data_IF_196300459503
#
_entry.id   IF_196300459503
#
_cell.length_a   1.000
_cell.length_b   1.000
_cell.length_c   1.000
_cell.angle_alpha   90.00
_cell.angle_beta   90.00
_cell.angle_gamma   90.00
#
_symmetry.space_group_name_H-M   'P 1'
#
loop_
_entity.id
_entity.type
_entity.pdbx_description
1 polymer ?
#
# COMPACT_ATOMS: atom_id res chain seq x y z
N UNK A 1 12.18 1.20 -25.34
CA UNK A 1 11.12 1.96 -26.51
C UNK A 1 10.07 2.00 -25.52
N UNK A 2 9.28 2.63 -25.28
CA UNK A 2 7.99 3.37 -24.65
C UNK A 2 6.97 3.16 -25.49
N UNK A 3 5.85 2.47 -25.81
CA UNK A 3 5.24 2.47 -26.58
C UNK A 3 3.65 3.70 -27.30
N UNK A 4 3.71 4.74 -27.44
CA UNK A 4 2.93 5.58 -27.54
C UNK A 4 2.25 5.13 -29.02
N UNK A 5 0.92 5.22 -28.76
CA UNK A 5 -0.65 5.28 -29.17
C UNK A 5 -1.61 5.45 -29.46
N UNK A 6 -1.86 6.40 -30.61
CA UNK A 6 -2.96 7.42 -30.50
C UNK A 6 -4.46 6.72 -30.70
N UNK A 7 -5.45 7.18 -29.40
CA UNK A 7 -6.21 6.33 -29.94
C UNK A 7 -7.58 7.54 -30.06
N UNK A 8 -8.59 7.10 -29.98
CA UNK A 8 -10.06 7.92 -30.21
C UNK A 8 -11.44 7.64 -29.57
N UNK A 9 -11.66 7.82 -28.27
CA UNK A 9 -13.23 7.25 -28.09
C UNK A 9 -14.30 7.41 -28.76
N UNK A 10 -14.23 8.66 -29.43
CA UNK A 10 -15.56 8.74 -30.71
C UNK A 10 -15.20 7.51 -31.81
N UNK A 11 -14.14 7.44 -32.63
CA UNK A 11 -13.93 7.20 -33.72
C UNK A 11 -13.70 5.46 -33.39
N UNK A 12 -13.03 5.37 -31.80
CA UNK A 12 -12.58 4.13 -32.25
C UNK A 12 -11.19 3.73 -32.88
N UNK A 13 -10.77 5.04 -33.26
CA UNK A 13 -9.60 4.81 -34.06
C UNK A 13 -7.89 4.11 -33.37
N UNK A 14 -7.30 3.23 -33.63
CA UNK A 14 -6.34 2.72 -32.54
C UNK A 14 -6.57 1.67 -31.54
N UNK A 15 -7.75 1.50 -31.19
CA UNK A 15 -8.43 0.59 -30.70
C UNK A 15 -8.05 -0.52 -30.79
N UNK A 16 -8.06 -1.32 -32.26
CA UNK A 16 -7.14 -2.66 -32.34
C UNK A 16 -6.06 -2.71 -31.63
N UNK A 17 -4.95 -1.38 -32.10
CA UNK A 17 -3.35 -1.50 -31.67
C UNK A 17 -3.37 -1.67 -30.00
N UNK A 18 -4.07 -0.87 -29.55
CA UNK A 18 -4.28 -0.75 -27.99
C UNK A 18 -4.31 -1.89 -27.28
N UNK A 19 -5.53 -2.57 -28.04
CA UNK A 19 -6.00 -4.28 -27.51
C UNK A 19 -4.94 -5.02 -27.81
N UNK A 20 -4.33 -5.15 -28.69
CA UNK A 20 -3.25 -5.90 -29.36
C UNK A 20 -1.93 -6.10 -28.10
N UNK A 21 -1.78 -4.74 -28.24
CA UNK A 21 -0.87 -4.50 -27.02
C UNK A 21 -1.01 -5.19 -25.35
N UNK A 22 -2.26 -4.54 -25.15
CA UNK A 22 -2.57 -5.21 -24.10
C UNK A 22 -2.58 -6.96 -23.82
N UNK A 23 -3.10 -7.55 -24.81
CA UNK A 23 -3.24 -9.08 -24.88
C UNK A 23 -1.47 -9.28 -24.82
N UNK A 24 -0.81 -8.38 -25.42
CA UNK A 24 1.00 -8.92 -25.06
C UNK A 24 1.63 -8.55 -24.45
N UNK A 25 1.09 -8.22 -23.23
CA UNK A 25 1.98 -7.56 -21.95
C UNK A 25 1.66 -9.27 -21.33
N UNK A 26 3.35 -8.97 -20.92
CA UNK A 26 3.09 -10.14 -20.10
C UNK A 26 2.89 -10.36 -18.75
N UNK A 27 2.10 -11.81 -18.00
CA UNK A 27 1.37 -12.12 -17.06
C UNK A 27 2.13 -11.41 -15.96
N UNK A 28 1.74 -10.61 -15.31
CA UNK A 28 2.42 -10.72 -13.75
C UNK A 28 3.03 -11.81 -12.89
N UNK A 29 4.19 -12.03 -12.62
CA UNK A 29 4.43 -13.47 -11.25
C UNK A 29 3.93 -13.05 -10.75
N UNK A 30 2.89 -13.55 -10.07
CA UNK A 30 1.77 -13.44 -8.58
C UNK A 30 3.03 -14.54 -7.68
N UNK A 31 3.29 -13.65 -6.62
CA UNK A 31 3.73 -14.45 -5.75
C UNK A 31 2.98 -15.47 -4.57
N UNK A 32 2.59 -16.57 -5.42
CA UNK A 32 1.22 -17.43 -4.92
C UNK A 32 2.04 -18.51 -3.76
N UNK A 33 3.15 -18.34 -3.72
CA UNK A 33 4.06 -19.62 -2.98
C UNK A 33 4.47 -18.89 -1.84
N UNK A 34 4.76 -17.37 -1.82
CA UNK A 34 5.00 -16.91 -0.36
C UNK A 34 3.19 -16.50 0.61
N UNK A 35 4.09 -16.59 1.84
CA UNK A 35 2.72 -16.26 2.96
C UNK A 35 1.12 -15.49 2.19
N UNK A 36 0.59 -15.44 2.80
CA UNK A 36 -0.42 -14.37 2.10
C UNK A 36 -0.32 -12.87 3.34
N UNK A 37 -0.65 -12.51 2.06
CA UNK A 37 -0.18 -10.35 2.81
C UNK A 37 -1.33 -9.82 1.87
N UNK A 38 -1.82 -9.33 2.47
CA UNK A 38 -2.88 -8.05 1.43
C UNK A 38 -3.19 -6.40 2.89
N UNK A 39 -2.79 -5.71 2.03
CA UNK A 39 -2.88 -3.93 2.20
C UNK A 39 -4.33 -3.62 2.31
N UNK A 40 -4.99 -3.14 3.21
CA UNK A 40 -6.16 -3.29 3.73
C UNK A 40 -6.39 -1.27 2.80
N UNK A 41 -7.41 -1.37 2.09
CA UNK A 41 -7.65 -0.09 1.46
C UNK A 41 -9.44 0.25 2.26
N UNK A 42 -9.81 -0.34 1.86
CA UNK A 42 -11.03 -0.23 2.56
C UNK A 42 -11.77 -0.81 3.13
N UNK A 43 -12.40 -0.04 4.73
CA UNK A 43 -13.47 -1.14 5.49
C UNK A 43 -14.68 -0.97 5.77
N UNK A 44 -15.58 -1.28 5.18
CA UNK A 44 -17.30 -1.69 5.54
C UNK A 44 -17.82 -2.37 6.86
N UNK A 45 -18.91 -1.38 7.49
CA UNK A 45 -19.82 -2.15 8.32
C UNK A 45 -20.94 -2.62 7.46
N UNK A 46 -21.40 -4.28 7.54
CA UNK A 46 -22.13 -4.81 6.51
C UNK A 46 -23.20 -5.08 7.71
N UNK A 47 -24.52 -4.77 7.28
CA UNK A 47 -25.49 -5.01 7.85
C UNK A 47 -25.67 -6.95 8.13
N UNK A 48 -25.76 -7.94 9.20
CA UNK A 48 -25.67 -9.55 9.25
C UNK A 48 -24.38 -9.93 8.81
N UNK A 49 -23.50 -9.31 8.36
CA UNK A 49 -22.15 -9.73 8.26
C UNK A 49 -21.04 -9.86 9.42
N UNK A 50 -21.01 -8.29 9.06
CA UNK A 50 -20.15 -7.88 10.57
C UNK A 50 -18.77 -6.41 9.73
N UNK A 51 -17.72 -6.69 9.99
CA UNK A 51 -17.01 -6.04 9.57
C UNK A 51 -16.19 -6.57 8.29
N UNK A 52 -15.93 -5.77 7.11
CA UNK A 52 -15.67 -6.50 5.86
C UNK A 52 -14.30 -5.32 5.90
N UNK A 53 -12.91 -6.31 5.49
CA UNK A 53 -11.82 -5.04 5.00
C UNK A 53 -11.34 -5.41 3.50
N UNK A 54 -11.50 -4.37 2.79
CA UNK A 54 -11.30 -4.83 1.57
C UNK A 54 -9.81 -4.37 0.71
N UNK A 55 -8.91 -5.08 -0.45
CA UNK A 55 -7.70 -4.74 -0.71
C UNK A 55 -7.30 -5.86 -1.95
N UNK A 56 -6.23 -5.86 -2.16
CA UNK A 56 -5.65 -6.64 -3.31
C UNK A 56 -3.97 -7.76 -2.49
N UNK A 57 -4.57 -8.80 -2.60
CA UNK A 57 -3.73 -9.57 -2.37
C UNK A 57 -2.28 -9.30 -2.98
N UNK A 58 -1.52 -8.96 -2.05
CA UNK A 58 0.05 -8.61 -2.67
C UNK A 58 0.78 -9.85 -2.99
N UNK A 59 0.14 -11.19 -2.17
CA UNK A 59 1.22 -12.16 -2.12
C UNK A 59 0.32 -13.31 -1.17
N UNK A 60 0.84 -14.79 -1.77
CA UNK A 60 0.13 -16.00 -0.88
C UNK A 60 -1.71 -16.22 -1.32
N UNK A 61 -1.86 -16.95 -0.44
CA UNK A 61 -3.02 -17.68 -0.84
C UNK A 61 -4.18 -17.37 0.63
N UNK A 62 -5.43 -17.39 0.51
CA UNK A 62 -6.16 -16.62 1.71
C UNK A 62 -7.32 -17.52 1.42
N UNK A 63 -7.58 -18.56 2.26
CA UNK A 63 -8.91 -19.33 2.41
C UNK A 63 -9.60 -19.08 3.38
N UNK A 64 -11.35 -19.60 3.42
CA UNK A 64 -12.12 -19.18 4.33
C UNK A 64 -11.34 -19.97 5.93
N UNK A 65 -12.05 -19.45 6.45
CA UNK A 65 -11.48 -20.37 8.13
C UNK A 65 -9.94 -20.13 8.51
N UNK A 66 -8.77 -19.58 7.66
CA UNK A 66 -7.95 -19.37 7.86
C UNK A 66 -7.70 -18.34 9.27
N UNK A 67 -6.72 -18.13 10.05
CA UNK A 67 -6.03 -17.29 11.07
C UNK A 67 -5.23 -16.59 10.49
N UNK A 68 -5.34 -15.66 10.41
CA UNK A 68 -4.42 -14.23 9.81
C UNK A 68 -3.95 -13.08 11.06
N UNK A 69 -3.24 -12.58 11.06
CA UNK A 69 -2.71 -11.39 11.80
C UNK A 69 -3.41 -10.07 10.88
N UNK A 70 -4.18 -9.31 11.83
CA UNK A 70 -4.58 -7.89 11.40
C UNK A 70 -3.72 -6.73 12.36
N UNK A 71 -3.25 -5.91 11.53
CA UNK A 71 -2.51 -5.01 11.97
C UNK A 71 -1.72 -3.67 11.15
N UNK A 72 -0.80 -3.11 11.89
CA UNK A 72 -0.62 -2.55 13.31
C UNK A 72 -1.79 -2.10 13.79
N UNK A 73 -1.91 -1.94 15.04
CA UNK A 73 -2.75 -1.50 15.66
C UNK A 73 -1.88 0.04 16.38
N UNK A 74 -2.59 0.78 16.97
CA UNK A 74 -1.66 1.73 17.56
C UNK A 74 -0.69 1.77 17.83
N UNK A 75 -0.74 0.89 19.50
CA UNK A 75 0.62 0.22 19.83
C UNK A 75 1.63 -0.71 19.07
N UNK A 76 1.18 -0.61 17.29
CA UNK A 76 2.55 -1.84 16.57
C UNK A 76 1.89 -2.69 16.65
N UNK A 77 1.07 -3.36 17.77
CA UNK A 77 1.10 -4.67 17.61
C UNK A 77 -0.41 -5.36 16.75
N UNK A 78 -0.21 -6.60 16.56
CA UNK A 78 -1.20 -7.74 15.63
C UNK A 78 -2.40 -8.29 16.44
N UNK A 79 -3.92 -8.45 15.92
CA UNK A 79 -4.54 -9.24 16.64
C UNK A 79 -4.85 -10.08 15.51
N UNK A 80 -4.67 -11.41 16.20
CA UNK A 80 -5.25 -12.67 15.18
C UNK A 80 -7.06 -13.34 15.06
N UNK A 81 -6.83 -12.83 13.91
CA UNK A 81 -8.68 -13.18 13.87
C UNK A 81 -8.80 -13.72 12.60
N UNK A 82 -9.87 -14.78 12.68
CA UNK A 82 -10.71 -15.44 11.90
C UNK A 82 -11.13 -15.02 10.46
N UNK A 83 -10.79 -15.55 9.27
CA UNK A 83 -11.64 -15.16 7.85
C UNK A 83 -12.68 -15.94 8.06
N UNK A 84 -13.73 -15.34 8.15
CA UNK A 84 -15.40 -15.62 7.59
C UNK A 84 -15.91 -15.65 6.30
N UNK A 85 -15.31 -15.14 6.03
CA UNK A 85 -15.87 -15.00 4.77
C UNK A 85 -15.22 -14.07 3.55
N UNK A 86 -14.78 -15.05 2.64
CA UNK A 86 -14.13 -14.12 1.32
C UNK A 86 -14.90 -13.89 -0.20
N UNK A 87 -15.32 -12.64 -0.45
CA UNK A 87 -15.92 -12.51 -1.45
C UNK A 87 -15.06 -11.55 -2.63
N UNK A 88 -15.38 -11.89 -4.03
CA UNK A 88 -14.93 -11.06 -5.20
C UNK A 88 -15.62 -11.33 -6.34
N UNK A 89 -15.93 -9.90 -6.72
CA UNK A 89 -16.80 -9.39 -7.79
C UNK A 89 -18.23 -9.51 -7.17
N UNK A 90 -18.69 -9.70 -5.76
CA UNK A 90 -20.09 -9.96 -5.28
C UNK A 90 -20.30 -11.27 -5.01
N UNK A 91 -19.27 -12.44 -5.58
CA UNK A 91 -19.49 -14.13 -5.36
C UNK A 91 -18.84 -14.09 -4.34
N UNK A 92 -19.21 -15.06 -3.48
CA UNK A 92 -18.36 -15.51 -2.47
C UNK A 92 -17.70 -16.45 -2.90
N UNK A 93 -16.52 -17.01 -2.79
CA UNK A 93 -15.33 -17.67 -2.99
C UNK A 93 -15.07 -18.36 -1.51
N UNK A 94 -14.48 -19.53 -1.33
CA UNK A 94 -13.36 -20.67 -0.55
C UNK A 94 -12.11 -19.62 -0.55
N UNK A 95 -11.53 -19.36 -1.75
CA UNK A 95 -10.00 -19.23 -1.35
C UNK A 95 -9.62 -17.98 -2.83
N UNK A 96 -8.44 -17.45 -2.51
CA UNK A 96 -8.61 -16.48 -2.90
C UNK A 96 -6.70 -15.86 -2.84
N UNK A 97 -6.07 -15.86 -4.10
CA UNK A 97 -4.75 -15.58 -4.50
C UNK A 97 -4.19 -14.17 -4.82
N UNK A 98 -2.77 -14.37 -4.48
CA UNK A 98 -1.98 -13.03 -5.11
C UNK A 98 -2.73 -12.60 -6.05
N UNK A 99 -2.54 -11.83 -6.13
CA UNK A 99 -3.35 -10.36 -7.53
C UNK A 99 -5.02 -9.88 -7.49
N UNK A 100 -5.77 -10.96 -6.93
CA UNK A 100 -7.24 -10.62 -6.33
C UNK A 100 -7.32 -9.46 -5.56
N UNK A 101 -8.73 -9.19 -6.03
CA UNK A 101 -9.14 -8.14 -4.75
C UNK A 101 -10.54 -8.60 -4.17
N UNK A 102 -10.30 -8.66 -3.17
CA UNK A 102 -11.21 -9.03 -2.29
C UNK A 102 -11.99 -8.21 -1.36
N UNK A 103 -13.04 -8.70 -0.55
CA UNK A 103 -13.64 -8.27 0.58
C UNK A 103 -13.65 -9.47 1.29
N UNK A 104 -12.98 -9.27 2.57
CA UNK A 104 -12.96 -10.31 3.71
C UNK A 104 -13.52 -10.05 4.97
N UNK A 105 -14.67 -10.54 5.19
CA UNK A 105 -15.33 -10.72 6.49
C UNK A 105 -14.46 -11.07 7.47
N UNK A 106 -14.38 -10.68 9.03
CA UNK A 106 -13.71 -10.69 10.07
C UNK A 106 -14.74 -10.79 11.55
N UNK A 107 -14.22 -11.00 12.78
CA UNK A 107 -15.35 -10.97 13.47
C UNK A 107 -13.98 -10.64 14.83
N UNK A 108 -14.41 -10.00 15.60
CA UNK A 108 -14.03 -9.76 17.07
C UNK A 108 -13.14 -8.00 17.28
N UNK A 109 -13.77 -7.39 16.00
CA UNK A 109 -13.38 -6.40 15.60
C UNK A 109 -14.12 -5.30 15.23
N UNK A 110 -13.71 -3.84 15.29
CA UNK A 110 -15.03 -2.87 15.47
C UNK A 110 -14.56 -2.21 14.36
N UNK A 111 -15.00 -1.81 13.07
CA UNK A 111 -14.90 -0.71 11.96
C UNK A 111 -13.74 0.33 12.67
N UNK A 112 -14.09 0.82 13.61
CA UNK A 112 -13.03 2.04 14.17
C UNK A 112 -11.79 1.49 15.02
N UNK A 113 -11.68 0.32 15.04
CA UNK A 113 -10.27 -0.38 15.71
C UNK A 113 -9.51 -0.43 14.23
N UNK A 114 -10.01 -0.24 12.97
CA UNK A 114 -9.06 -0.56 11.37
C UNK A 114 -8.84 0.06 10.62
N UNK A 115 -7.52 0.58 10.39
CA UNK A 115 -7.65 1.84 8.97
C UNK A 115 -6.93 0.87 8.31
N UNK A 116 -7.08 2.01 6.83
CA UNK A 116 -6.36 1.94 5.74
C UNK A 116 -4.97 2.04 6.27
N UNK A 117 -4.37 1.06 5.57
CA UNK A 117 -2.43 0.79 5.60
C UNK A 117 -2.00 0.18 6.74
N UNK A 118 -3.15 -1.04 7.36
CA UNK A 118 -3.31 -1.86 8.30
C UNK A 118 -3.33 -3.23 6.90
N UNK A 119 -2.98 -4.21 7.51
CA UNK A 119 -1.82 -5.25 6.64
C UNK A 119 -2.87 -6.59 6.88
N UNK A 120 -3.39 -7.32 6.32
CA UNK A 120 -4.01 -8.99 6.99
C UNK A 120 -2.69 -10.10 6.51
N UNK A 121 -2.29 -10.56 7.53
CA UNK A 121 -1.36 -11.57 6.82
C UNK A 121 -0.82 -12.98 7.53
N UNK A 122 -0.73 -13.74 7.37
CA UNK A 122 -0.35 -15.25 7.74
C UNK A 122 0.90 -15.06 8.36
N UNK A 123 1.57 -14.41 8.68
CA UNK A 123 2.77 -13.95 9.37
C UNK A 123 2.61 -12.74 9.69
N UNK A 124 3.14 -12.82 11.08
CA UNK A 124 2.74 -11.75 12.21
C UNK A 124 4.03 -10.57 11.85
N UNK A 125 3.86 -9.12 10.76
CA UNK A 125 5.12 -8.98 11.10
C UNK A 125 5.69 -7.92 11.80
N UNK A 126 6.77 -6.97 11.50
CA UNK A 126 6.92 -6.27 12.34
C UNK A 126 6.38 -4.84 11.78
N UNK A 127 6.40 -3.78 12.89
CA UNK A 127 6.04 -2.44 12.26
C UNK A 127 6.56 -1.67 13.19
N UNK A 128 7.02 -0.64 12.41
CA UNK A 128 7.72 0.32 12.48
C UNK A 128 7.38 1.47 12.93
N UNK A 129 8.00 2.55 13.57
CA UNK A 129 7.68 3.94 13.55
C UNK A 129 8.55 4.85 12.40
N UNK A 130 9.97 4.09 12.87
CA UNK A 130 10.66 4.99 11.56
C UNK A 130 11.39 4.30 10.76
N UNK A 131 11.86 4.53 9.39
CA UNK A 131 12.59 3.92 8.34
C UNK A 131 13.58 5.09 7.62
N UNK A 132 14.37 4.00 7.03
CA UNK A 132 15.30 4.84 6.35
C UNK A 132 15.20 5.00 4.72
N UNK A 133 15.33 5.76 3.73
CA UNK A 133 14.98 6.19 2.94
C UNK A 133 15.83 6.74 1.96
N UNK A 134 15.63 6.34 0.51
CA UNK A 134 16.38 7.49 -0.77
C UNK A 134 15.56 8.12 -0.94
N UNK A 135 15.46 9.27 -1.15
CA UNK A 135 14.43 10.86 -1.53
C UNK A 135 15.14 11.28 -2.97
N UNK A 136 14.42 11.95 -3.84
CA UNK A 136 14.21 12.57 -4.47
C UNK A 136 13.13 13.53 -4.37
N UNK A 137 13.55 15.21 -4.17
CA UNK A 137 13.12 16.53 -4.66
C UNK A 137 12.62 16.58 -6.17
N UNK A 138 11.16 16.29 -6.23
CA UNK A 138 10.64 16.79 -7.95
C UNK A 138 10.07 18.28 -7.83
N UNK A 139 9.61 18.88 -6.58
CA UNK A 139 9.37 19.72 -6.53
C UNK A 139 9.14 20.89 -5.23
N UNK A 140 9.62 21.59 -4.87
CA UNK A 140 9.25 22.59 -3.97
C UNK A 140 10.06 23.91 -3.94
N UNK A 141 9.32 24.92 -3.08
CA UNK A 141 9.30 26.23 -3.46
C UNK A 141 10.66 26.64 -3.07
N UNK A 142 10.81 26.09 -2.09
CA UNK A 142 12.44 26.77 -1.17
C UNK A 142 13.30 25.00 -1.04
N UNK A 143 13.59 24.96 0.43
CA UNK A 143 14.30 23.70 0.40
C UNK A 143 13.51 22.79 1.89
N UNK A 144 13.76 21.54 1.90
CA UNK A 144 13.60 20.73 2.92
C UNK A 144 14.62 20.43 3.76
N UNK A 145 13.89 20.49 4.86
CA UNK A 145 15.21 20.10 5.95
C UNK A 145 14.70 19.28 6.93
N UNK A 146 15.52 19.16 8.31
CA UNK A 146 15.00 18.34 9.01
C UNK A 146 13.72 19.26 9.63
N UNK A 147 12.48 18.12 10.20
CA UNK A 147 11.41 18.75 10.87
C UNK A 147 10.16 19.25 9.66
N UNK A 148 10.29 18.62 8.20
CA UNK A 148 9.47 19.07 7.80
C UNK A 148 8.58 17.63 7.20
N UNK A 149 7.26 17.88 7.19
CA UNK A 149 6.13 17.33 7.76
C UNK A 149 5.08 17.51 6.30
N UNK A 150 5.80 16.33 5.40
CA UNK A 150 4.93 15.80 4.25
C UNK A 150 3.47 15.07 4.68
N UNK A 151 2.59 14.55 3.73
CA UNK A 151 1.54 13.29 3.74
C UNK A 151 3.09 12.36 2.75
N UNK A 152 3.26 10.77 3.00
CA UNK A 152 3.02 9.79 2.16
C UNK A 152 2.52 9.11 1.52
N UNK A 153 2.74 8.73 0.57
CA UNK A 153 1.61 7.55 0.22
C UNK A 153 2.51 6.64 -0.50
N UNK A 154 2.27 5.45 0.00
CA UNK A 154 3.19 3.94 -0.21
C UNK A 154 2.30 2.79 0.32
N UNK A 155 1.74 2.03 -1.17
CA UNK A 155 0.97 1.52 -0.78
C UNK A 155 -0.45 1.89 -1.10
N UNK A 156 -0.96 1.07 0.79
CA UNK A 156 -2.23 1.77 0.92
C UNK A 156 -2.14 2.86 2.04
N UNK A 157 -0.64 2.73 2.38
CA UNK A 157 -0.82 4.09 3.41
C UNK A 157 -0.97 5.32 2.86
N UNK A 158 -1.55 6.36 3.91
CA UNK A 158 -1.83 7.59 3.45
C UNK A 158 -1.45 8.46 4.96
N UNK A 159 -0.10 8.87 4.96
CA UNK A 159 -0.20 9.23 6.66
C UNK A 159 1.05 10.50 6.28
N UNK A 160 0.65 10.99 7.56
CA UNK A 160 1.92 12.02 7.75
C UNK A 160 2.98 11.82 8.41
N UNK A 161 4.04 12.34 7.63
CA UNK A 161 5.36 11.94 8.31
C UNK A 161 6.43 13.43 8.81
N UNK A 162 7.52 12.55 9.37
CA UNK A 162 8.36 13.76 9.55
C UNK A 162 9.67 13.75 9.28
N UNK A 163 10.48 14.22 8.83
CA UNK A 163 11.68 14.08 7.92
C UNK A 163 12.60 14.22 9.40
N UNK A 164 13.13 13.41 10.26
CA UNK A 164 13.98 13.44 11.34
C UNK A 164 15.40 13.22 10.97
N UNK A 165 15.76 12.86 10.34
CA UNK A 165 17.04 12.48 9.33
C UNK A 165 17.49 13.29 8.21
N UNK A 166 18.32 13.88 7.91
CA UNK A 166 18.88 13.93 6.56
C UNK A 166 20.46 13.92 6.22
N UNK A 167 20.64 13.49 5.46
CA UNK A 167 22.35 13.51 4.62
C UNK A 167 22.68 14.14 4.51
N UNK A 168 21.97 15.41 4.27
CA UNK A 168 22.96 16.69 3.92
C UNK A 168 21.99 18.32 5.04
N UNK A 169 22.80 18.83 5.48
CA UNK A 169 21.46 20.18 6.16
C UNK A 169 20.40 20.35 5.63
N UNK A 170 19.94 20.77 4.33
CA UNK A 170 18.92 20.41 3.70
C UNK A 170 18.86 19.94 2.02
N UNK A 171 17.86 19.98 1.23
CA UNK A 171 17.38 19.08 -0.02
C UNK A 171 16.66 20.21 -0.44
N UNK A 172 16.82 20.73 -1.99
CA UNK A 172 16.36 21.55 -3.04
C UNK A 172 15.53 20.75 -3.96
N UNK A 173 14.62 21.32 -4.90
CA UNK A 173 14.17 20.35 -5.84
C UNK A 173 15.46 19.92 -6.82
N UNK A 174 15.08 18.95 -7.37
CA UNK A 174 16.14 18.42 -8.34
C UNK A 174 16.99 17.49 -7.74
N UNK A 175 17.08 17.62 -6.44
CA UNK A 175 18.29 16.61 -5.66
C UNK A 175 17.85 15.77 -4.96
N UNK A 176 18.85 14.59 -4.85
CA UNK A 176 18.33 12.99 -4.12
C UNK A 176 19.18 12.86 -2.62
N UNK A 177 19.05 12.70 -1.91
CA UNK A 177 19.65 11.88 -0.83
C UNK A 177 18.82 10.49 -0.08
N UNK A 178 19.95 10.87 1.48
CA UNK A 178 19.28 9.89 2.43
C UNK A 178 18.37 10.83 3.29
N UNK A 179 17.03 10.29 3.59
CA UNK A 179 16.74 10.51 4.64
C UNK A 179 15.90 9.43 5.70
N UNK A 180 15.89 9.83 7.41
CA UNK A 180 14.81 8.83 7.72
C UNK A 180 13.90 9.50 8.51
N UNK A 181 12.87 9.08 8.30
CA UNK A 181 11.62 9.46 8.41
C UNK A 181 10.82 8.62 9.24
N UNK A 182 9.58 9.28 9.68
CA UNK A 182 8.78 9.01 11.21
C UNK A 182 7.69 9.18 10.38
N UNK A 183 7.05 7.84 10.82
CA UNK A 183 5.17 8.54 11.07
C UNK A 183 5.04 9.10 12.28
N UNK A 184 3.77 10.10 11.76
CA UNK A 184 3.57 10.74 13.36
C UNK A 184 2.27 9.96 14.29
N UNK A 185 1.45 9.16 13.91
CA UNK A 185 0.72 8.75 14.54
C UNK A 185 0.87 7.19 15.01
N UNK A 186 1.06 6.55 14.34
CA UNK A 186 1.21 4.72 14.68
C UNK A 186 2.21 4.76 13.58
N UNK A 187 2.61 3.30 14.07
CA UNK A 187 3.49 2.54 13.56
C UNK A 187 2.78 1.80 12.20
N UNK A 188 3.90 1.77 10.89
CA UNK A 188 3.35 1.00 9.51
C UNK A 188 4.72 -0.51 9.43
N UNK A 189 3.63 -1.52 9.04
CA UNK A 189 4.62 -2.51 8.10
C UNK A 189 5.04 -1.75 7.06
N UNK A 190 5.95 -1.66 7.20
CA UNK A 190 7.46 -1.19 6.00
C UNK A 190 8.09 -1.97 5.55
N UNK A 191 8.84 -2.45 4.47
CA UNK A 191 9.95 -3.04 3.86
C UNK A 191 10.93 -2.30 3.09
N UNK A 192 12.07 -3.19 3.21
CA UNK A 192 12.77 -2.67 1.73
C UNK A 192 12.72 -2.84 0.65
N UNK A 193 12.46 -1.73 -0.35
CA UNK A 193 12.42 -1.80 -1.40
C UNK A 193 11.17 -1.10 -1.74
N UNK A 194 10.26 -0.75 -0.83
CA UNK A 194 9.23 -0.10 -1.01
C UNK A 194 9.05 1.34 -1.48
N UNK A 195 8.52 1.54 -2.60
CA UNK A 195 8.76 3.20 -3.38
C UNK A 195 7.31 3.63 -2.71
N UNK A 196 7.87 4.95 -2.12
CA UNK A 196 6.47 5.92 -2.16
C UNK A 196 6.46 7.26 -2.48
N UNK A 197 5.51 7.77 -2.70
CA UNK A 197 5.34 9.32 -2.83
C UNK A 197 4.79 10.13 -1.50
N UNK A 198 5.71 11.24 -1.71
CA UNK A 198 5.60 12.28 -0.64
C UNK A 198 4.61 13.49 -1.08
N UNK A 199 4.16 14.36 -0.48
CA UNK A 199 3.28 15.36 -1.33
C UNK A 199 3.13 16.45 0.04
N UNK A 200 3.16 17.83 0.09
CA UNK A 200 2.53 18.68 0.53
C UNK A 200 2.34 20.23 -0.16
N UNK A 201 1.08 20.60 0.00
CA UNK A 201 0.67 21.54 -1.32
C UNK A 201 1.00 21.20 -2.73
N UNK A 202 2.15 22.20 -2.70
CA UNK A 202 2.77 22.14 -4.45
C UNK A 202 3.84 21.51 -4.07
N UNK A 203 4.19 21.29 -2.82
CA UNK A 203 5.48 20.31 -3.01
C UNK A 203 5.42 18.64 -3.52
N UNK A 204 6.06 17.95 -4.13
CA UNK A 204 6.60 16.69 -4.21
C UNK A 204 7.35 15.53 -4.40
N UNK A 205 7.62 14.87 -3.45
CA UNK A 205 8.92 13.96 -3.73
C UNK A 205 8.63 12.35 -4.29
N UNK A 206 9.79 11.76 -4.42
CA UNK A 206 9.19 10.09 -4.67
C UNK A 206 10.47 9.72 -3.50
N UNK A 207 10.33 8.55 -3.37
CA UNK A 207 11.36 7.82 -2.36
C UNK A 207 11.61 6.33 -2.37
N UNK A 208 12.25 5.42 -2.16
CA UNK A 208 12.07 3.94 -1.96
C UNK A 208 12.76 4.07 -0.54
N UNK A 209 12.34 3.22 0.56
CA UNK A 209 12.90 2.23 1.71
C UNK A 209 14.01 1.46 1.54
N UNK A 210 14.83 1.69 2.14
CA UNK A 210 16.41 1.49 2.22
C UNK A 210 16.54 0.16 3.61
N UNK A 211 16.29 0.80 4.51
CA UNK A 211 16.24 -0.04 6.02
C UNK A 211 14.98 0.22 6.52
N UNK A 212 14.65 -0.22 7.66
CA UNK A 212 13.84 -0.19 8.54
C UNK A 212 14.17 -0.84 9.66
#
# INVERSE_FOLDING_TARGET
>A
VVPVIHTSSVTREGYDILERLLFKLPKRNLQSKEPFEMYIDRIYQVDSVGVVVSGTIKQGIVEQNDLVHLGPMEDGSFKKIRVQSIEMHHYRVNKAIAGDIVGIAIKGLKASEISRGMILSKIEPAAVQEFDAEIAILNHPTRIGIGYEPVIHMETICEAVKIVGLERRYMMAGEHGKARIRFKFRPYVVVPGQKFIFREGKSKGVGRVIAV
#
